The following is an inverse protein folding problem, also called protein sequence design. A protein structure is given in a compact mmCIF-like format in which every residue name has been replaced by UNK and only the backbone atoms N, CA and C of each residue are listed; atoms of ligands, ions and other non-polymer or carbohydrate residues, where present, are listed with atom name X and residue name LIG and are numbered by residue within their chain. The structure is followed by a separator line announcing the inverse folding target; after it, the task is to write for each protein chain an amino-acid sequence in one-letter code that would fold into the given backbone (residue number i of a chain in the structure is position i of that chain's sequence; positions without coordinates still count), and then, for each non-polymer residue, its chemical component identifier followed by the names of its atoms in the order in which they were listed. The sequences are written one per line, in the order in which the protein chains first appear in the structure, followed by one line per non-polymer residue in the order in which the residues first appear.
data_IF_274758575154
#
_entry.id   IF_274758575154
#
_cell.length_a   1.000
_cell.length_b   1.000
_cell.length_c   1.000
_cell.angle_alpha   90.00
_cell.angle_beta   90.00
_cell.angle_gamma   90.00
#
_symmetry.space_group_name_H-M   'P 1'
#
loop_
_entity.id
_entity.type
_entity.pdbx_description
1 polymer ?
#
# COMPACT_ATOMS: atom_id res chain seq x y z
N UNK A 1 23.14 7.28 -23.51
CA UNK A 1 23.01 6.00 -22.67
C UNK A 1 23.19 5.58 -21.64
N UNK A 2 22.48 5.34 -20.41
CA UNK A 2 22.91 4.58 -19.39
C UNK A 2 23.84 3.77 -19.62
N UNK A 3 24.83 3.83 -19.03
CA UNK A 3 25.84 2.45 -18.95
C UNK A 3 25.58 0.92 -19.03
N UNK A 4 25.55 0.02 -20.13
CA UNK A 4 24.53 -0.92 -20.60
C UNK A 4 25.58 -2.20 -19.24
N UNK A 5 26.77 -1.90 -18.61
CA UNK A 5 27.21 -2.62 -17.97
C UNK A 5 26.45 -2.65 -16.55
N UNK A 6 26.88 -0.85 -16.26
CA UNK A 6 25.86 -0.77 -15.17
C UNK A 6 24.84 -1.66 -14.38
N UNK A 7 23.88 -1.34 -16.08
CA UNK A 7 22.63 -1.83 -15.74
C UNK A 7 22.45 -3.69 -16.11
N UNK A 8 23.49 -4.54 -16.66
CA UNK A 8 23.02 -5.57 -16.55
C UNK A 8 23.78 -5.87 -15.12
N UNK A 9 24.68 -5.50 -14.23
CA UNK A 9 24.67 -5.29 -12.84
C UNK A 9 23.64 -4.86 -12.18
N UNK A 10 22.40 -4.32 -12.14
CA UNK A 10 21.62 -4.22 -11.81
C UNK A 10 20.35 -4.71 -11.91
N UNK A 11 20.44 -5.45 -13.09
CA UNK A 11 19.80 -6.60 -13.46
C UNK A 11 19.73 -8.21 -12.91
N UNK A 12 21.31 -8.43 -12.68
CA UNK A 12 21.45 -9.23 -12.38
C UNK A 12 21.36 -9.48 -10.49
N UNK A 13 21.29 -8.01 -9.99
CA UNK A 13 21.30 -8.42 -8.57
C UNK A 13 20.26 -8.15 -8.45
N UNK A 14 18.79 -7.76 -9.14
CA UNK A 14 18.01 -7.83 -8.88
C UNK A 14 16.88 -9.43 -8.98
N UNK A 15 17.59 -9.92 -9.91
CA UNK A 15 17.19 -11.30 -10.15
C UNK A 15 17.86 -12.10 -9.44
N UNK A 16 18.96 -12.25 -8.91
CA UNK A 16 19.91 -12.93 -7.52
C UNK A 16 20.48 -13.63 -8.79
N UNK A 17 20.50 -13.51 -10.15
CA UNK A 17 21.34 -14.54 -10.91
C UNK A 17 22.28 -13.49 -12.27
N UNK A 18 22.83 -14.23 -13.03
CA UNK A 18 23.10 -13.42 -14.45
C UNK A 18 21.57 -13.42 -15.41
N UNK A 19 21.43 -12.63 -15.72
CA UNK A 19 20.50 -12.42 -16.32
C UNK A 19 20.64 -12.41 -18.35
N UNK A 20 20.23 -13.01 -19.16
CA UNK A 20 19.70 -12.92 -20.78
C UNK A 20 18.87 -11.67 -20.50
N UNK A 21 19.14 -11.71 -22.46
CA UNK A 21 18.37 -11.05 -22.99
C UNK A 21 17.86 -11.77 -24.29
N UNK A 22 16.70 -11.38 -24.76
CA UNK A 22 16.59 -11.93 -26.24
C UNK A 22 16.96 -11.12 -27.40
N UNK A 23 18.27 -11.07 -27.67
CA UNK A 23 18.77 -10.61 -28.88
C UNK A 23 17.77 -9.46 -29.45
N UNK A 24 16.72 -10.47 -30.33
CA UNK A 24 15.96 -9.25 -31.36
C UNK A 24 15.04 -8.65 -30.56
N UNK A 25 14.28 -8.34 -29.53
CA UNK A 25 14.16 -7.41 -28.66
C UNK A 25 14.87 -6.26 -28.50
N UNK A 26 15.75 -6.75 -28.22
CA UNK A 26 17.25 -6.07 -27.80
C UNK A 26 17.79 -4.80 -29.16
N UNK A 27 17.71 -5.40 -30.10
CA UNK A 27 17.92 -4.57 -31.60
C UNK A 27 16.22 -3.88 -31.93
N UNK A 28 15.50 -4.48 -31.42
CA UNK A 28 14.21 -3.24 -31.76
C UNK A 28 14.25 -2.12 -30.52
N UNK A 29 14.62 -2.15 -29.74
CA UNK A 29 14.34 -1.36 -28.32
C UNK A 29 15.59 -0.10 -28.72
N UNK A 30 16.94 -0.47 -28.86
CA UNK A 30 17.59 0.71 -29.69
C UNK A 30 17.01 1.03 -31.00
N UNK A 31 16.68 0.54 -31.80
CA UNK A 31 16.20 0.96 -32.57
C UNK A 31 14.82 2.26 -32.29
N UNK A 32 14.43 1.70 -31.45
CA UNK A 32 13.58 2.67 -31.27
C UNK A 32 13.57 3.75 -30.45
N UNK A 33 14.76 3.55 -29.52
CA UNK A 33 15.86 4.42 -28.59
C UNK A 33 15.95 5.19 -29.42
N UNK A 34 16.73 4.89 -30.44
CA UNK A 34 17.75 6.16 -31.39
C UNK A 34 16.64 7.30 -31.88
N UNK A 35 15.89 6.47 -32.65
CA UNK A 35 14.89 7.42 -33.18
C UNK A 35 13.90 7.95 -32.55
N UNK A 36 13.44 7.89 -31.30
CA UNK A 36 13.05 8.85 -29.97
C UNK A 36 13.95 9.84 -29.44
N UNK A 37 14.82 9.74 -29.20
CA UNK A 37 16.49 10.07 -28.94
C UNK A 37 16.20 11.49 -30.19
N UNK A 38 16.35 11.19 -31.14
CA UNK A 38 16.88 11.84 -32.35
C UNK A 38 15.45 12.77 -32.91
N UNK A 39 14.31 12.42 -32.81
CA UNK A 39 13.76 13.02 -32.73
C UNK A 39 13.05 14.43 -31.64
N UNK A 40 13.47 13.73 -30.63
CA UNK A 40 13.47 14.28 -29.39
C UNK A 40 14.57 16.02 -29.17
N UNK A 41 15.62 15.56 -29.89
CA UNK A 41 16.62 16.11 -29.42
C UNK A 41 16.96 17.05 -31.11
N UNK A 42 15.91 16.74 -31.89
CA UNK A 42 15.58 18.16 -33.16
C UNK A 42 14.36 18.89 -32.81
N UNK A 43 13.60 18.28 -31.71
CA UNK A 43 12.53 19.13 -31.02
C UNK A 43 13.07 20.24 -30.08
N UNK A 44 14.41 20.31 -29.71
CA UNK A 44 14.95 20.65 -28.76
C UNK A 44 14.02 21.45 -27.62
N UNK A 45 14.69 22.63 -27.35
CA UNK A 45 13.56 23.20 -26.50
C UNK A 45 12.25 23.74 -26.55
N UNK A 46 11.48 23.07 -28.06
CA UNK A 46 9.92 23.00 -28.02
C UNK A 46 9.57 21.89 -28.27
N UNK A 47 10.41 20.97 -26.66
CA UNK A 47 9.62 19.51 -26.65
C UNK A 47 8.13 20.07 -25.62
N UNK A 48 7.33 19.19 -26.49
CA UNK A 48 5.82 19.35 -26.03
C UNK A 48 5.91 19.16 -24.51
N UNK A 49 4.68 19.61 -23.40
CA UNK A 49 4.65 19.07 -22.23
C UNK A 49 4.43 17.55 -22.17
N UNK A 50 4.70 16.52 -21.40
CA UNK A 50 4.65 15.41 -20.85
C UNK A 50 3.25 15.42 -20.48
N UNK A 51 2.61 13.85 -20.70
CA UNK A 51 1.21 13.71 -19.77
C UNK A 51 1.60 12.61 -18.93
N UNK A 52 2.28 13.52 -17.91
CA UNK A 52 2.47 12.60 -16.63
C UNK A 52 2.23 13.27 -15.14
N UNK A 53 1.91 12.39 -14.58
CA UNK A 53 1.42 13.26 -12.93
C UNK A 53 2.40 14.23 -12.45
N UNK A 54 3.73 13.55 -12.33
CA UNK A 54 5.15 14.01 -11.84
C UNK A 54 5.20 15.04 -12.36
N UNK A 55 4.97 15.90 -13.61
CA UNK A 55 5.38 17.06 -14.41
C UNK A 55 4.34 17.72 -14.71
N UNK A 56 3.00 17.77 -13.73
CA UNK A 56 1.85 18.21 -14.43
C UNK A 56 1.59 19.72 -13.89
N UNK A 57 1.98 20.18 -13.21
CA UNK A 57 2.39 21.77 -12.74
C UNK A 57 2.78 22.31 -13.77
N UNK A 58 2.25 23.96 -13.88
CA UNK A 58 2.83 24.99 -14.94
C UNK A 58 4.58 25.16 -14.99
N UNK A 59 4.62 25.32 -14.25
CA UNK A 59 6.30 25.21 -14.18
C UNK A 59 7.23 24.35 -14.94
N UNK A 60 6.77 23.46 -15.64
CA UNK A 60 6.91 22.05 -16.20
C UNK A 60 7.08 22.49 -17.45
N UNK A 61 5.64 22.92 -18.04
CA UNK A 61 5.65 23.49 -19.32
C UNK A 61 5.72 24.74 -19.78
N UNK A 62 5.89 25.51 -18.45
CA UNK A 62 6.44 27.03 -18.93
C UNK A 62 7.61 27.25 -18.84
N UNK A 63 8.27 26.10 -18.58
CA UNK A 63 9.87 26.14 -18.40
C UNK A 63 10.53 25.25 -19.62
N UNK A 64 11.33 25.39 -20.55
CA UNK A 64 11.38 24.41 -22.00
C UNK A 64 12.70 23.42 -21.71
N UNK A 65 13.58 24.14 -20.82
CA UNK A 65 14.53 23.31 -20.04
C UNK A 65 13.77 22.30 -19.21
N UNK A 66 13.13 22.17 -18.44
CA UNK A 66 12.25 21.28 -17.50
C UNK A 66 11.63 20.60 -18.46
N UNK A 67 10.62 20.97 -19.53
CA UNK A 67 9.85 20.35 -20.18
C UNK A 67 10.75 19.10 -21.01
N UNK A 68 12.18 19.61 -21.76
CA UNK A 68 12.63 19.00 -22.64
C UNK A 68 13.27 17.62 -21.13
N UNK A 69 13.70 18.25 -20.45
CA UNK A 69 14.23 16.87 -18.98
C UNK A 69 13.59 15.98 -18.58
N UNK A 70 11.97 15.87 -18.57
CA UNK A 70 10.59 15.78 -18.20
C UNK A 70 10.47 14.22 -19.46
N UNK A 71 10.88 14.80 -20.71
CA UNK A 71 10.46 14.13 -21.95
C UNK A 71 11.69 13.07 -21.88
N UNK A 72 12.68 13.44 -21.78
CA UNK A 72 14.44 12.86 -21.79
C UNK A 72 14.33 11.68 -20.87
N UNK A 73 13.71 12.07 -19.57
CA UNK A 73 13.42 10.98 -18.48
C UNK A 73 12.72 9.94 -19.07
N UNK A 74 11.27 10.24 -19.37
CA UNK A 74 10.10 9.32 -19.39
C UNK A 74 10.69 8.50 -20.96
N UNK A 75 11.71 9.16 -21.68
CA UNK A 75 12.31 8.38 -23.19
C UNK A 75 12.92 6.84 -22.00
N UNK A 76 13.51 7.77 -21.63
CA UNK A 76 14.55 6.46 -20.73
C UNK A 76 14.17 6.05 -19.97
N UNK A 77 12.89 6.14 -19.06
CA UNK A 77 12.26 5.46 -18.39
C UNK A 77 11.35 4.31 -19.17
N UNK A 78 10.90 4.51 -20.13
CA UNK A 78 9.96 3.11 -20.94
C UNK A 78 10.96 2.42 -21.70
N UNK A 79 11.91 2.78 -21.99
CA UNK A 79 13.36 2.18 -22.71
C UNK A 79 13.86 1.27 -21.49
N UNK A 80 13.90 1.68 -20.33
CA UNK A 80 14.69 0.68 -19.27
C UNK A 80 13.55 -0.48 -18.89
N UNK A 81 11.77 0.10 -19.06
CA UNK A 81 10.96 -0.82 -18.64
C UNK A 81 10.88 -2.37 -20.00
N UNK A 82 10.99 -1.68 -21.23
CA UNK A 82 11.46 -2.37 -22.29
C UNK A 82 12.37 -3.41 -22.24
N UNK A 83 13.24 -2.51 -21.74
CA UNK A 83 14.63 -3.65 -21.41
C UNK A 83 14.21 -5.09 -20.52
N UNK A 84 13.81 -4.37 -19.36
CA UNK A 84 13.17 -5.44 -17.98
C UNK A 84 12.56 -6.41 -18.25
N UNK A 85 11.34 -6.00 -19.31
CA UNK A 85 10.41 -7.07 -20.20
C UNK A 85 11.25 -7.95 -21.20
N UNK A 86 12.11 -7.91 -21.50
CA UNK A 86 13.04 -8.05 -22.68
C UNK A 86 14.10 -9.06 -22.07
N UNK A 87 13.67 -9.61 -20.72
CA UNK A 87 14.95 -10.36 -19.77
C UNK A 87 14.47 -11.86 -19.74
N UNK A 88 15.08 -12.49 -20.20
CA UNK A 88 14.79 -14.23 -20.57
C UNK A 88 14.69 -14.56 -19.02
N UNK A 89 13.66 -15.29 -18.58
CA UNK A 89 13.31 -15.92 -17.38
C UNK A 89 12.45 -16.36 -17.19
N UNK A 90 12.28 -17.04 -15.87
CA UNK A 90 10.89 -17.35 -15.08
C UNK A 90 9.94 -15.87 -14.83
N UNK A 91 8.75 -16.35 -14.70
CA UNK A 91 7.67 -14.82 -14.29
C UNK A 91 8.39 -14.38 -12.90
N UNK A 92 8.80 -15.17 -12.23
CA UNK A 92 9.18 -14.20 -10.65
C UNK A 92 10.36 -13.78 -11.11
N UNK A 93 11.40 -13.95 -12.06
CA UNK A 93 13.04 -13.11 -12.35
C UNK A 93 12.82 -12.29 -13.24
N UNK A 94 11.77 -12.04 -14.11
CA UNK A 94 11.22 -10.91 -14.80
C UNK A 94 10.22 -10.44 -13.44
N UNK A 95 9.50 -10.50 -13.06
CA UNK A 95 8.40 -9.42 -11.99
C UNK A 95 9.34 -9.01 -10.97
N UNK A 96 10.59 -9.33 -10.43
CA UNK A 96 11.84 -8.69 -9.62
C UNK A 96 12.17 -7.92 -10.36
N UNK A 97 13.08 -8.54 -11.74
CA UNK A 97 13.86 -7.30 -12.29
C UNK A 97 13.00 -6.45 -12.92
N UNK A 98 11.88 -6.20 -13.00
CA UNK A 98 10.97 -5.05 -13.49
C UNK A 98 10.39 -4.05 -12.23
N UNK A 99 10.19 -4.95 -11.34
CA UNK A 99 9.90 -4.07 -9.85
C UNK A 99 11.08 -3.13 -9.21
N UNK A 100 12.86 -3.85 -9.33
CA UNK A 100 14.08 -2.89 -8.86
C UNK A 100 14.16 -2.35 -10.37
N UNK A 101 13.42 -2.06 -11.06
CA UNK A 101 13.61 -0.98 -12.31
C UNK A 101 12.83 -0.15 -12.40
N UNK A 102 11.58 -0.02 -12.13
CA UNK A 102 10.33 0.57 -11.39
C UNK A 102 10.97 1.45 -11.02
N UNK A 103 11.57 0.88 -9.62
CA UNK A 103 11.88 1.23 -8.32
C UNK A 103 12.98 2.65 -8.57
N UNK A 104 14.21 2.09 -9.48
CA UNK A 104 15.08 3.27 -9.75
C UNK A 104 14.19 4.23 -10.68
N UNK A 105 13.84 3.55 -11.97
CA UNK A 105 13.26 5.11 -12.30
C UNK A 105 12.44 6.58 -11.64
N UNK A 106 11.77 5.65 -10.46
CA UNK A 106 10.80 6.21 -9.77
C UNK A 106 11.49 7.64 -9.09
N UNK A 107 12.87 7.02 -8.44
CA UNK A 107 13.72 7.03 -7.62
C UNK A 107 14.51 8.33 -8.38
N UNK A 108 15.06 8.03 -9.43
CA UNK A 108 15.88 9.00 -10.45
C UNK A 108 14.96 10.51 -11.15
N UNK A 109 13.36 10.04 -10.75
CA UNK A 109 12.58 10.92 -11.59
C UNK A 109 13.15 12.66 -11.10
N UNK A 110 13.48 13.62 -12.03
CA UNK A 110 13.56 15.11 -12.23
C UNK A 110 13.04 15.53 -11.10
N UNK A 111 11.50 15.37 -11.06
CA UNK A 111 10.64 16.10 -9.79
C UNK A 111 10.99 15.62 -8.56
N UNK A 112 12.44 14.73 -8.09
CA UNK A 112 12.45 14.00 -6.98
C UNK A 112 13.75 15.34 -5.87
N UNK A 113 14.72 15.75 -7.23
CA UNK A 113 15.65 16.76 -6.97
C UNK A 113 15.40 18.26 -7.11
N UNK A 114 15.44 19.00 -6.53
CA UNK A 114 15.13 20.45 -6.31
C UNK A 114 16.13 21.68 -7.50
N UNK A 115 17.18 20.89 -7.76
CA UNK A 115 17.79 21.57 -8.64
C UNK A 115 17.46 20.98 -10.39
N UNK A 116 16.59 20.22 -10.50
CA UNK A 116 15.50 19.77 -11.96
C UNK A 116 13.81 19.94 -11.89
N UNK A 117 13.51 20.35 -10.02
CA UNK A 117 12.07 20.51 -9.88
C UNK A 117 11.46 22.08 -10.32
N UNK A 118 11.44 22.46 -11.79
CA UNK A 118 10.60 23.37 -11.83
C UNK A 118 9.83 24.43 -10.54
N UNK A 119 8.63 23.28 -10.32
CA UNK A 119 7.94 23.85 -9.29
C UNK A 119 8.31 24.13 -7.73
N UNK A 120 9.06 23.32 -7.33
CA UNK A 120 9.93 23.39 -5.98
C UNK A 120 10.72 24.68 -6.39
N UNK A 121 11.53 24.61 -7.62
CA UNK A 121 12.86 26.12 -7.81
C UNK A 121 11.52 27.10 -7.95
N UNK A 122 10.37 27.21 -8.47
CA UNK A 122 9.43 28.19 -8.12
C UNK A 122 9.38 29.05 -7.40
N UNK A 123 8.63 27.43 -6.43
CA UNK A 123 8.28 27.93 -4.99
C UNK A 123 9.43 28.24 -4.14
N UNK A 124 10.57 27.81 -4.14
CA UNK A 124 11.90 28.46 -3.48
C UNK A 124 12.33 29.82 -3.92
N UNK A 125 12.02 30.35 -5.08
CA UNK A 125 11.92 32.34 -5.26
C UNK A 125 10.27 32.77 -4.70
N UNK A 126 9.62 32.17 -4.69
CA UNK A 126 8.15 32.87 -4.02
C UNK A 126 8.81 33.16 -3.26
N UNK A 127 8.77 32.23 -2.53
CA UNK A 127 9.31 31.91 -0.51
C UNK A 127 10.42 32.79 -0.26
N UNK A 128 11.28 32.83 -1.07
CA UNK A 128 12.39 33.80 -0.83
C UNK A 128 13.29 32.67 0.08
N UNK A 129 13.24 31.21 -0.05
CA UNK A 129 13.66 30.23 0.09
C UNK A 129 13.26 29.53 1.51
N UNK A 130 12.44 30.58 1.96
CA UNK A 130 11.46 29.73 2.99
C UNK A 130 11.14 28.28 3.01
N UNK A 131 10.57 27.86 1.82
CA UNK A 131 10.07 26.53 1.87
C UNK A 131 11.25 25.59 1.71
N UNK A 132 12.89 25.62 1.01
CA UNK A 132 13.77 25.05 1.44
C UNK A 132 14.05 24.88 2.94
N UNK A 133 13.88 26.28 3.52
CA UNK A 133 14.31 25.91 5.17
C UNK A 133 13.32 25.04 5.93
N UNK A 134 11.86 24.89 4.99
CA UNK A 134 11.14 24.03 6.06
C UNK A 134 11.39 22.50 5.80
N UNK A 135 11.72 22.20 4.15
CA UNK A 135 11.83 21.43 3.72
C UNK A 135 13.18 20.55 4.52
N UNK A 136 14.62 21.45 5.14
CA UNK A 136 15.22 20.61 5.67
C UNK A 136 14.86 20.64 7.01
N UNK A 137 14.13 21.19 7.72
CA UNK A 137 13.63 21.03 8.98
C UNK A 137 13.02 19.56 9.27
N UNK A 138 11.78 19.55 7.90
CA UNK A 138 11.22 18.15 8.34
C UNK A 138 11.92 17.38 7.77
N UNK A 139 13.17 17.12 7.19
CA UNK A 139 14.37 16.11 7.05
C UNK A 139 14.54 16.25 8.44
N UNK A 140 15.51 17.09 8.83
CA UNK A 140 15.88 16.69 10.43
C UNK A 140 15.01 16.32 11.03
N UNK A 141 13.63 16.35 11.10
CA UNK A 141 12.56 15.64 11.96
C UNK A 141 12.24 14.37 11.97
N UNK A 142 12.37 13.91 10.56
CA UNK A 142 12.06 12.88 10.37
C UNK A 142 13.24 11.89 10.47
N UNK A 143 15.16 12.39 10.31
CA UNK A 143 15.86 11.66 10.75
C UNK A 143 15.94 11.36 12.52
N UNK A 144 15.35 12.20 13.04
CA UNK A 144 15.07 12.15 14.71
C UNK A 144 13.90 11.20 15.12
N UNK A 145 13.26 11.23 14.17
CA UNK A 145 12.00 9.69 14.42
C UNK A 145 12.29 8.17 13.83
N UNK A 146 13.41 8.12 12.87
CA UNK A 146 14.03 7.12 12.48
C UNK A 146 13.21 6.75 10.96
N UNK A 147 12.03 7.65 10.37
CA UNK A 147 11.18 7.38 9.55
C UNK A 147 10.78 8.65 9.00
N UNK A 148 10.17 8.43 7.18
CA UNK A 148 9.85 9.12 6.96
C UNK A 148 8.11 9.54 7.26
N UNK A 149 7.65 10.80 7.76
CA UNK A 149 6.78 11.04 7.65
C UNK A 149 5.85 12.12 6.61
N UNK A 150 4.52 11.31 6.38
CA UNK A 150 4.15 11.62 5.32
C UNK A 150 3.21 12.39 5.38
N UNK A 151 3.11 12.69 6.98
CA UNK A 151 1.84 13.80 7.35
C UNK A 151 2.22 14.40 8.80
N UNK A 152 1.79 15.38 9.51
CA UNK A 152 1.24 15.37 10.48
C UNK A 152 1.02 15.13 11.35
N UNK A 153 1.48 13.93 12.24
CA UNK A 153 0.31 12.30 12.88
C UNK A 153 -0.04 13.15 14.18
N UNK A 154 0.38 14.49 14.39
CA UNK A 154 -0.13 15.14 15.86
C UNK A 154 -1.34 15.98 15.96
N UNK A 155 -1.96 15.90 14.55
CA UNK A 155 -3.39 16.97 14.13
C UNK A 155 -4.36 15.87 14.18
N UNK A 156 -4.33 14.35 14.42
CA UNK A 156 -4.66 13.54 14.39
C UNK A 156 -5.26 12.78 15.73
N UNK A 157 -6.91 12.87 15.81
CA UNK A 157 -7.20 12.63 17.37
C UNK A 157 -8.25 11.50 17.22
N UNK A 158 -8.12 10.77 17.76
CA UNK A 158 -9.24 9.29 17.55
C UNK A 158 -10.30 9.83 18.14
N UNK A 159 -11.86 9.77 17.95
CA UNK A 159 -12.63 10.10 18.25
C UNK A 159 -13.13 11.38 18.08
N UNK A 160 -11.92 12.44 17.95
CA UNK A 160 -12.56 13.87 17.60
C UNK A 160 -12.45 13.94 16.00
N UNK A 161 -11.73 13.70 15.44
CA UNK A 161 -11.45 14.08 13.93
C UNK A 161 -11.07 12.70 12.66
N UNK A 162 -10.70 11.45 13.57
CA UNK A 162 -10.42 10.26 13.25
C UNK A 162 -11.11 9.51 14.34
N UNK A 163 -12.06 8.24 13.34
CA UNK A 163 -13.07 7.69 14.15
C UNK A 163 -13.94 8.01 14.70
N UNK A 164 -15.06 8.64 14.03
CA UNK A 164 -15.52 9.94 14.65
C UNK A 164 -17.32 9.71 14.37
N UNK A 165 -17.23 8.18 13.92
CA UNK A 165 -18.73 7.71 13.92
C UNK A 165 -19.10 7.18 15.22
N UNK A 166 -20.19 7.90 15.77
CA UNK A 166 -20.40 7.08 17.15
C UNK A 166 -20.78 5.93 17.63
N UNK A 167 -20.47 5.17 18.45
CA UNK A 167 -20.67 3.75 19.17
C UNK A 167 -19.30 3.43 19.82
N UNK A 168 -19.88 2.15 20.62
CA UNK A 168 -19.42 1.50 22.14
C UNK A 168 -18.88 0.04 21.72
N UNK A 169 -17.70 0.04 22.80
CA UNK A 169 -17.40 -1.59 23.06
C UNK A 169 -18.94 -2.53 23.53
N UNK A 170 -19.53 -3.39 23.02
CA UNK A 170 -20.22 -4.02 23.56
C UNK A 170 -19.94 -5.65 24.24
N UNK A 171 -18.51 -5.63 23.82
CA UNK A 171 -17.80 -6.99 24.20
C UNK A 171 -16.32 -6.80 24.03
N UNK A 172 -15.86 -7.70 24.33
CA UNK A 172 -13.80 -7.54 25.03
C UNK A 172 -13.38 -8.65 25.69
N UNK A 173 -12.46 -9.76 24.85
CA UNK A 173 -11.48 -10.50 24.84
C UNK A 173 -10.21 -10.56 24.46
N UNK A 174 -9.11 -11.39 24.96
CA UNK A 174 -7.76 -10.89 24.86
C UNK A 174 -7.60 -10.58 23.65
N UNK A 175 -8.06 -10.97 22.60
CA UNK A 175 -7.88 -10.61 21.48
C UNK A 175 -8.39 -9.36 20.35
N UNK A 176 -9.66 -9.01 20.97
CA UNK A 176 -10.50 -7.88 20.31
C UNK A 176 -11.37 -7.35 21.22
N UNK A 177 -11.89 -6.31 20.86
CA UNK A 177 -12.97 -5.34 21.16
C UNK A 177 -14.18 -5.14 20.07
N UNK A 178 -15.47 -5.85 20.29
CA UNK A 178 -16.32 -5.33 19.43
C UNK A 178 -17.14 -4.34 19.80
N UNK A 179 -17.13 -3.18 18.69
CA UNK A 179 -17.77 -1.91 18.00
C UNK A 179 -18.87 -2.29 18.19
N UNK A 180 -20.09 -1.83 18.30
CA UNK A 180 -21.51 -1.62 18.04
C UNK A 180 -21.61 -0.16 17.57
N UNK A 181 -21.85 0.23 16.48
CA UNK A 181 -22.31 1.97 16.01
C UNK A 181 -23.75 2.10 16.23
N UNK A 182 -24.06 3.29 16.81
CA UNK A 182 -25.37 3.91 16.96
C UNK A 182 -26.20 4.03 15.55
N UNK A 183 -27.23 3.36 15.47
CA UNK A 183 -28.11 4.31 14.39
C UNK A 183 -28.30 5.22 14.31
N UNK A 184 -28.29 5.73 12.34
CA UNK A 184 -28.03 6.81 12.48
C UNK A 184 -29.95 7.08 11.37
N UNK A 185 -30.48 5.83 11.23
CA UNK A 185 -31.81 6.15 10.83
C UNK A 185 -32.93 5.47 11.98
N UNK A 186 -33.90 5.75 12.01
CA UNK A 186 -35.14 4.87 13.10
C UNK A 186 -35.31 4.09 13.33
N UNK A 187 -35.04 3.20 11.83
CA UNK A 187 -35.27 1.60 12.13
C UNK A 187 -33.69 1.65 11.04
N UNK A 188 -33.29 0.05 11.82
CA UNK A 188 -32.39 -0.67 11.16
C UNK A 188 -32.91 -2.21 10.41
N UNK A 189 -32.39 -2.31 9.78
CA UNK A 189 -32.41 -3.99 8.82
C UNK A 189 -31.94 -4.85 9.89
N UNK A 190 -33.14 -5.78 10.06
CA UNK A 190 -33.15 -7.59 10.87
C UNK A 190 -31.65 -8.40 11.01
N UNK A 191 -31.39 -8.03 9.91
CA UNK A 191 -29.94 -8.68 9.72
C UNK A 191 -28.70 -7.95 10.14
N UNK A 192 -27.63 -7.65 11.16
CA UNK A 192 -27.14 -6.79 11.67
C UNK A 192 -25.57 -7.24 10.54
N UNK A 193 -24.65 -6.66 10.34
CA UNK A 193 -23.58 -6.13 9.79
C UNK A 193 -22.22 -6.35 10.32
N UNK A 194 -21.48 -7.35 10.60
CA UNK A 194 -20.11 -7.34 11.16
C UNK A 194 -18.99 -6.95 10.28
N UNK A 195 -18.40 -6.42 10.42
CA UNK A 195 -16.80 -6.00 9.63
C UNK A 195 -15.41 -6.80 10.75
N UNK A 196 -14.76 -7.45 9.84
CA UNK A 196 -13.96 -7.79 10.22
C UNK A 196 -12.59 -7.36 9.81
N UNK A 197 -11.82 -5.82 10.00
CA UNK A 197 -10.66 -5.39 9.65
C UNK A 197 -9.44 -6.18 9.25
N UNK A 198 -8.61 -6.17 9.09
CA UNK A 198 -6.96 -6.46 9.30
C UNK A 198 -6.57 -6.36 10.45
N UNK A 199 -6.33 -7.56 11.04
CA UNK A 199 -5.22 -7.50 12.98
C UNK A 199 -4.26 -7.01 12.82
N UNK A 200 -3.63 -5.81 11.47
CA UNK A 200 -2.30 -5.70 11.79
C UNK A 200 -2.66 -4.14 11.54
N UNK A 201 -3.96 -3.72 11.05
CA UNK A 201 -4.54 -2.25 11.27
C UNK A 201 -5.30 -1.92 12.20
N UNK A 202 -5.61 -0.27 12.21
CA UNK A 202 -6.27 -0.11 13.26
C UNK A 202 -7.57 -0.36 12.84
N UNK A 203 -8.69 -0.20 13.60
CA UNK A 203 -10.10 -0.79 13.13
C UNK A 203 -10.38 0.36 12.59
N UNK A 204 -10.40 1.64 12.51
CA UNK A 204 -10.50 2.73 12.38
C UNK A 204 -9.92 3.48 10.30
N UNK A 205 -9.60 2.14 9.96
CA UNK A 205 -8.91 2.36 9.06
C UNK A 205 -10.38 2.32 7.60
N UNK A 206 -11.80 1.46 8.05
CA UNK A 206 -12.91 2.45 7.87
C UNK A 206 -13.58 3.02 7.97
N UNK A 207 -13.13 4.07 8.89
CA UNK A 207 -14.03 4.93 9.81
C UNK A 207 -12.88 6.55 10.02
N UNK A 208 -12.24 6.78 8.56
CA UNK A 208 -11.14 8.28 8.70
C UNK A 208 -11.83 9.41 9.16
N UNK A 209 -12.71 8.99 8.24
CA UNK A 209 -13.50 11.15 8.85
C UNK A 209 -14.58 10.54 8.00
N UNK A 210 -15.91 11.47 8.49
CA UNK A 210 -17.43 11.68 7.87
C UNK A 210 -17.65 11.37 6.35
N UNK A 211 -16.77 12.27 6.01
CA UNK A 211 -16.77 12.37 4.20
C UNK A 211 -15.91 10.65 3.48
N UNK A 212 -15.20 10.17 4.44
CA UNK A 212 -14.47 9.49 3.92
C UNK A 212 -14.75 8.21 4.97
N UNK A 213 -16.00 7.43 5.82
CA UNK A 213 -16.26 6.65 6.30
C UNK A 213 -17.16 5.51 6.09
N UNK A 214 -16.83 3.90 5.45
CA UNK A 214 -17.81 2.99 5.13
C UNK A 214 -18.60 2.80 6.37
N UNK A 215 -17.94 2.34 7.44
CA UNK A 215 -19.00 2.64 8.84
C UNK A 215 -19.56 3.50 8.83
N UNK A 216 -19.60 4.98 8.85
CA UNK A 216 -20.77 5.78 8.80
C UNK A 216 -21.43 5.58 7.55
N UNK A 217 -21.35 5.24 6.70
CA UNK A 217 -22.15 4.76 5.17
C UNK A 217 -23.12 3.54 5.77
N UNK A 218 -22.43 2.75 6.07
CA UNK A 218 -23.72 1.29 6.31
C UNK A 218 -24.73 1.98 7.60
N UNK A 219 -24.23 2.72 8.71
CA UNK A 219 -25.37 3.30 9.64
C UNK A 219 -26.42 3.91 8.77
N UNK A 220 -25.97 5.09 8.31
CA UNK A 220 -26.63 6.07 7.25
C UNK A 220 -27.88 5.20 6.56
N UNK A 221 -27.22 3.79 5.98
CA UNK A 221 -27.75 3.12 5.17
C UNK A 221 -28.85 2.17 5.80
N UNK A 222 -29.16 2.05 7.41
CA UNK A 222 -30.17 1.61 8.13
C UNK A 222 -29.01 0.17 8.12
N UNK A 223 -28.27 -0.37 8.70
CA UNK A 223 -27.49 -1.23 9.04
C UNK A 223 -27.06 -1.24 9.94
N UNK A 224 -27.44 -2.37 10.96
CA UNK A 224 -26.64 -2.26 12.69
C UNK A 224 -25.36 -2.65 12.82
N UNK A 225 -24.76 -2.33 12.55
CA UNK A 225 -22.66 -2.30 12.13
C UNK A 225 -22.21 -2.46 13.26
N UNK A 226 -21.47 -3.89 13.36
CA UNK A 226 -20.36 -4.29 14.63
C UNK A 226 -18.69 -4.42 13.55
N UNK A 227 -18.21 -3.78 14.65
CA UNK A 227 -16.60 -3.95 13.85
C UNK A 227 -15.40 -4.51 14.81
N UNK A 228 -14.93 -5.26 14.16
CA UNK A 228 -13.55 -6.09 15.33
C UNK A 228 -12.47 -5.12 15.49
N UNK A 229 -12.20 -4.43 16.54
CA UNK A 229 -11.71 -3.63 16.96
C UNK A 229 -10.29 -4.65 17.77
N UNK A 230 -8.97 -4.54 16.77
CA UNK A 230 -7.93 -5.92 17.53
C UNK A 230 -7.03 -5.44 18.43
N UNK A 231 -6.82 -6.06 19.15
CA UNK A 231 -5.86 -6.00 20.35
C UNK A 231 -4.08 -5.70 19.49
N UNK A 232 -3.53 -4.88 19.35
CA UNK A 232 -2.17 -4.72 18.89
C UNK A 232 -1.62 -5.99 20.19
N UNK A 233 -0.89 -6.47 19.19
CA UNK A 233 0.02 -8.01 20.28
C UNK A 233 1.28 -7.27 20.73
N UNK A 234 1.20 -8.06 21.76
CA UNK A 234 2.72 -7.73 22.53
C UNK A 234 3.01 -8.86 22.98
N UNK A 235 3.93 -9.09 23.83
CA UNK A 235 4.37 -10.83 25.08
C UNK A 235 3.57 -11.92 25.10
N UNK A 236 2.14 -10.89 25.81
CA UNK A 236 1.05 -11.49 26.26
C UNK A 236 0.97 -12.16 25.53
N UNK A 237 0.54 -12.23 23.85
CA UNK A 237 -0.40 -12.96 22.83
C UNK A 237 0.71 -13.92 22.27
N UNK A 238 2.19 -13.77 22.56
CA UNK A 238 3.24 -14.88 21.81
C UNK A 238 2.55 -16.23 21.92
N UNK A 239 1.90 -17.26 22.60
CA UNK A 239 1.23 -17.98 22.69
C UNK A 239 0.10 -18.35 22.10
N UNK A 240 -0.51 -17.25 21.27
CA UNK A 240 -1.44 -17.10 19.72
C UNK A 240 -1.14 -17.68 18.51
N UNK A 241 -2.29 -18.24 18.34
CA UNK A 241 -1.36 -18.76 16.76
C UNK A 241 -2.88 -18.58 15.60
N UNK A 242 -2.76 -18.50 14.69
CA UNK A 242 -3.98 -18.67 13.74
C UNK A 242 -4.88 -18.70 13.91
N UNK A 243 -4.96 -19.94 14.33
CA UNK A 243 -6.54 -20.86 15.47
C UNK A 243 -7.27 -19.99 16.11
N UNK A 244 -6.40 -19.18 16.81
CA UNK A 244 -6.95 -18.76 18.16
C UNK A 244 -7.60 -17.42 17.31
N UNK A 245 -6.88 -16.66 16.24
CA UNK A 245 -7.55 -15.69 16.19
C UNK A 245 -8.60 -16.21 14.90
N UNK A 246 -8.65 -17.34 14.74
CA UNK A 246 -10.59 -17.60 13.70
C UNK A 246 -11.27 -18.29 14.94
N UNK A 247 -10.99 -18.76 16.05
CA UNK A 247 -12.05 -19.63 16.79
C UNK A 247 -12.53 -18.29 18.10
N UNK A 248 -11.30 -17.94 18.90
CA UNK A 248 -11.32 -17.04 20.04
C UNK A 248 -11.74 -15.66 19.49
N UNK A 249 -11.66 -15.13 18.08
CA UNK A 249 -12.12 -13.95 17.90
C UNK A 249 -13.06 -14.07 16.57
N UNK A 250 -12.91 -13.86 15.44
CA UNK A 250 -13.91 -13.92 13.86
C UNK A 250 -15.03 -14.70 14.42
N UNK A 251 -15.05 -16.07 14.66
CA UNK A 251 -15.88 -16.73 15.06
C UNK A 251 -17.02 -16.89 16.29
N UNK A 252 -16.38 -15.96 17.51
CA UNK A 252 -16.70 -15.53 18.35
C UNK A 252 -17.12 -14.12 18.19
N UNK A 253 -16.59 -13.11 17.68
CA UNK A 253 -17.30 -12.26 17.54
C UNK A 253 -18.72 -12.10 16.19
N UNK A 254 -18.98 -12.94 15.79
CA UNK A 254 -20.09 -13.76 14.38
C UNK A 254 -21.36 -14.20 15.62
N UNK A 255 -20.60 -15.09 17.03
CA UNK A 255 -21.47 -15.55 17.69
C UNK A 255 -22.02 -14.59 18.62
N UNK A 256 -20.97 -13.50 19.49
CA UNK A 256 -21.78 -12.29 19.92
C UNK A 256 -22.72 -11.30 19.52
N UNK A 257 -22.29 -11.19 18.09
CA UNK A 257 -22.85 -10.53 17.03
C UNK A 257 -24.50 -11.18 17.16
N UNK A 258 -24.17 -12.30 17.30
CA UNK A 258 -26.00 -12.83 17.49
C UNK A 258 -26.97 -12.47 18.29
N UNK A 259 -25.82 -13.12 19.60
CA UNK A 259 -26.75 -13.29 20.43
C UNK A 259 -26.72 -11.50 21.18
N UNK A 260 -26.24 -10.72 20.48
CA UNK A 260 -26.50 -9.34 21.16
C UNK A 260 -28.16 -8.52 20.42
N UNK A 261 -27.90 -9.45 19.31
CA UNK A 261 -29.15 -8.84 18.06
C UNK A 261 -30.37 -9.86 18.46
N UNK A 262 -30.02 -10.77 18.55
CA UNK A 262 -31.05 -12.16 18.68
C UNK A 262 -31.45 -12.23 17.32
N UNK A 263 -29.92 -12.02 16.26
CA UNK A 263 -30.94 -12.40 14.65
C UNK A 263 -29.88 -13.94 14.22
N UNK A 264 -30.68 -14.77 13.60
CA UNK A 264 -29.87 -15.72 13.33
C UNK A 264 -28.88 -16.18 12.60
N UNK A 265 -29.04 -15.44 11.75
CA UNK A 265 -28.03 -14.76 10.22
C UNK A 265 -28.04 -13.30 10.65
N UNK A 266 -26.55 -13.68 10.10
CA UNK A 266 -25.84 -12.13 10.23
C UNK A 266 -24.91 -11.79 8.46
N UNK A 267 -24.93 -10.48 8.15
CA UNK A 267 -24.18 -10.05 6.82
C UNK A 267 -22.82 -9.90 7.63
N UNK A 268 -21.78 -10.54 6.56
CA UNK A 268 -20.00 -10.08 7.15
C UNK A 268 -19.50 -9.73 5.85
N UNK A 269 -18.13 -8.73 6.39
CA UNK A 269 -17.39 -7.94 5.42
C UNK A 269 -16.15 -8.38 5.89
N UNK A 270 -15.13 -8.90 5.66
CA UNK A 270 -13.87 -8.90 5.21
C UNK A 270 -12.81 -8.32 4.79
N UNK A 271 -12.28 -7.37 5.47
CA UNK A 271 -10.98 -6.55 4.61
C UNK A 271 -9.72 -7.22 4.79
N UNK A 272 -9.16 -7.18 3.09
CA UNK A 272 -7.48 -7.69 2.75
C UNK A 272 -7.47 -8.94 4.08
N UNK A 273 -6.69 -8.72 4.91
CA UNK A 273 -6.22 -10.03 5.87
C UNK A 273 -7.48 -10.78 6.66
N UNK A 274 -8.78 -9.72 7.10
CA UNK A 274 -9.39 -9.80 7.68
C UNK A 274 -10.30 -10.49 7.08
N UNK A 275 -10.37 -10.26 5.75
CA UNK A 275 -11.18 -11.35 4.86
C UNK A 275 -10.38 -12.59 4.85
N UNK A 276 -9.56 -12.76 4.63
CA UNK A 276 -8.89 -14.07 4.79
C UNK A 276 -9.05 -14.75 6.19
N UNK A 277 -8.93 -14.11 7.27
CA UNK A 277 -9.45 -14.50 8.59
C UNK A 277 -11.25 -15.08 8.92
N UNK A 278 -12.28 -13.81 8.02
CA UNK A 278 -13.34 -14.55 7.71
C UNK A 278 -13.55 -15.52 7.06
N UNK A 279 -13.08 -15.87 5.81
CA UNK A 279 -13.06 -17.15 5.22
C UNK A 279 -12.48 -17.89 5.78
N UNK A 280 -11.52 -18.33 5.90
CA UNK A 280 -11.34 -19.40 7.14
C UNK A 280 -12.33 -19.58 8.01
N UNK A 281 -12.97 -19.01 9.05
CA UNK A 281 -13.75 -18.81 10.03
C UNK A 281 -15.16 -19.66 9.45
N UNK A 282 -15.12 -19.02 8.29
CA UNK A 282 -16.69 -19.37 7.29
C UNK A 282 -16.30 -21.14 7.13
N UNK A 283 -15.22 -21.56 6.94
CA UNK A 283 -15.00 -22.53 6.30
C UNK A 283 -14.64 -23.67 7.27
N UNK A 284 -14.22 -22.95 8.46
CA UNK A 284 -14.19 -23.93 9.87
C UNK A 284 -16.31 -24.13 10.25
N UNK A 285 -16.96 -23.10 10.37
CA UNK A 285 -18.20 -23.05 10.46
C UNK A 285 -18.86 -24.25 9.68
N UNK A 286 -19.14 -23.94 8.15
CA UNK A 286 -19.60 -24.36 7.15
C UNK A 286 -19.36 -26.36 8.06
N UNK A 287 -17.79 -26.41 7.97
CA UNK A 287 -17.22 -27.91 8.11
C UNK A 287 -18.37 -28.56 9.32
N UNK A 288 -18.54 -27.67 10.41
CA UNK A 288 -19.29 -27.87 11.56
C UNK A 288 -21.15 -28.00 11.22
N UNK A 289 -21.55 -27.78 10.05
CA UNK A 289 -22.61 -27.75 9.51
C UNK A 289 -23.50 -26.50 10.31
N UNK A 290 -22.38 -25.32 10.60
CA UNK A 290 -23.00 -24.03 11.30
C UNK A 290 -23.27 -23.30 10.12
N UNK A 291 -24.33 -22.45 9.19
CA UNK A 291 -24.14 -21.03 7.98
C UNK A 291 -24.89 -19.96 9.20
N UNK A 292 -23.81 -19.83 9.69
CA UNK A 292 -24.32 -17.66 10.64
C UNK A 292 -24.25 -17.16 10.04
N UNK A 293 -23.66 -16.91 8.82
CA UNK A 293 -23.61 -16.13 8.27
C UNK A 293 -23.99 -15.96 6.69
N UNK A 294 -25.15 -14.83 6.15
CA UNK A 294 -25.99 -14.90 5.01
C UNK A 294 -25.36 -14.48 3.60
N UNK A 295 -24.72 -13.90 3.99
CA UNK A 295 -24.24 -12.73 2.95
C UNK A 295 -22.60 -12.46 3.48
N UNK A 296 -21.41 -12.75 2.78
CA UNK A 296 -20.51 -12.31 2.95
C UNK A 296 -19.94 -11.50 1.88
N UNK A 297 -18.64 -10.44 2.25
CA UNK A 297 -18.39 -9.19 0.90
C UNK A 297 -16.66 -9.22 1.34
N UNK A 298 -15.97 -9.68 0.52
CA UNK A 298 -14.50 -9.45 0.46
C UNK A 298 -13.67 -8.48 -0.08
N UNK A 299 -13.61 -7.56 0.66
CA UNK A 299 -12.39 -6.00 0.01
C UNK A 299 -10.85 -6.63 -0.02
N UNK A 300 -10.91 -6.52 -1.24
CA UNK A 300 -8.88 -6.46 -1.21
C UNK A 300 -8.57 -8.12 -0.90
N UNK A 301 -9.29 -8.88 -0.55
CA UNK A 301 -8.75 -10.52 0.42
C UNK A 301 -8.49 -11.33 -0.69
N UNK A 302 -7.12 -11.36 0.05
CA UNK A 302 -6.76 -13.06 -0.48
C UNK A 302 -7.46 -14.39 -0.07
N UNK A 303 -7.46 -15.49 -0.54
CA UNK A 303 -8.39 -17.01 -0.25
C UNK A 303 -7.21 -17.68 -1.05
N UNK A 304 -6.69 -17.33 -2.29
CA UNK A 304 -6.33 -18.42 -2.76
C UNK A 304 -4.39 -17.48 -2.90
N UNK A 305 -3.44 -18.00 -2.22
CA UNK A 305 -1.81 -17.32 -2.25
C UNK A 305 -1.22 -17.91 -3.49
N UNK A 306 -1.28 -18.86 -4.21
CA UNK A 306 -0.91 -19.52 -5.73
C UNK A 306 0.07 -17.77 -6.52
N UNK A 307 -1.33 -16.71 -6.54
CA UNK A 307 -0.84 -16.01 -7.25
C UNK A 307 -0.85 -14.74 -6.34
N UNK A 308 0.10 -14.14 -5.95
CA UNK A 308 0.03 -13.23 -4.92
C UNK A 308 0.28 -11.65 -5.24
N UNK A 309 0.37 -12.31 -6.79
CA UNK A 309 1.17 -10.70 -8.01
C UNK A 309 2.03 -9.84 -7.49
N UNK A 310 2.47 -8.33 -7.33
CA UNK A 310 3.38 -8.33 -6.97
C UNK A 310 4.40 -8.21 -5.50
N UNK A 311 3.26 -9.23 -4.77
CA UNK A 311 3.89 -9.15 -3.52
C UNK A 311 5.06 -10.17 -3.41
N UNK A 312 4.93 -11.02 -4.36
CA UNK A 312 5.90 -12.36 -4.74
C UNK A 312 6.97 -12.18 -4.85
N UNK A 313 8.15 -10.71 -5.18
CA UNK A 313 8.71 -9.99 -5.38
C UNK A 313 9.37 -9.76 -3.76
N UNK A 314 9.20 -9.65 -3.05
CA UNK A 314 9.35 -9.58 -1.46
C UNK A 314 9.99 -10.97 -1.02
N UNK A 315 9.11 -11.99 -1.41
CA UNK A 315 9.73 -12.91 -0.31
C UNK A 315 9.89 -14.33 -1.56
N UNK A 316 10.99 -14.47 -0.88
CA UNK A 316 12.07 -15.94 -1.45
C UNK A 316 12.46 -16.67 -0.07
N UNK A 317 13.21 -17.69 -0.32
CA UNK A 317 13.85 -18.52 0.78
C UNK A 317 14.33 -18.24 1.85
N UNK A 318 15.35 -17.05 0.98
CA UNK A 318 16.20 -16.51 2.40
C UNK A 318 15.31 -15.58 2.68
N UNK A 319 14.62 -15.04 2.66
CA UNK A 319 14.03 -13.98 3.12
C UNK A 319 12.86 -14.80 4.10
N UNK A 320 12.47 -15.52 4.26
CA UNK A 320 12.03 -16.34 5.01
C UNK A 320 12.82 -16.92 6.24
N UNK A 321 13.82 -17.58 6.28
CA UNK A 321 15.02 -18.33 6.50
C UNK A 321 15.26 -16.92 7.67
N UNK A 322 15.52 -15.65 7.52
CA UNK A 322 15.80 -14.50 7.89
C UNK A 322 15.06 -14.40 9.15
N UNK A 323 13.85 -14.33 8.56
CA UNK A 323 12.43 -14.35 9.42
C UNK A 323 12.14 -14.90 10.42
N UNK A 324 12.64 -16.39 9.75
CA UNK A 324 12.53 -17.47 10.86
C UNK A 324 13.44 -17.43 12.07
N UNK A 325 14.52 -17.27 11.76
CA UNK A 325 15.25 -17.05 12.40
C UNK A 325 15.65 -15.71 13.35
N UNK A 326 14.97 -14.30 12.88
CA UNK A 326 14.85 -13.16 13.69
C UNK A 326 13.73 -14.03 14.75
N UNK A 327 12.77 -14.27 14.37
CA UNK A 327 11.46 -14.73 15.35
C UNK A 327 11.67 -16.32 16.31
N UNK A 328 12.80 -17.26 15.94
CA UNK A 328 13.21 -17.91 16.60
C UNK A 328 13.40 -18.18 18.25
N UNK A 329 13.71 -16.82 18.78
CA UNK A 329 13.74 -17.04 20.00
C UNK A 329 12.33 -15.74 20.67
N UNK A 330 11.24 -15.61 20.19
CA UNK A 330 10.53 -14.87 20.28
C UNK A 330 10.56 -13.44 19.50
N UNK A 331 9.01 -12.42 19.53
CA UNK A 331 9.37 -11.41 19.11
C UNK A 331 8.24 -10.61 18.35
N UNK A 332 8.08 -9.28 17.94
CA UNK A 332 7.44 -9.09 17.08
C UNK A 332 7.35 -8.49 15.66
N UNK A 333 6.89 -8.29 14.93
CA UNK A 333 6.90 -7.60 13.04
C UNK A 333 6.84 -6.29 13.76
N UNK A 334 7.15 -5.61 13.67
CA UNK A 334 6.87 -3.93 13.85
C UNK A 334 6.19 -3.90 12.39
N UNK A 335 5.15 -2.73 12.92
CA UNK A 335 4.32 -2.67 12.03
C UNK A 335 4.93 -1.74 10.74
N UNK A 336 6.13 -0.99 11.00
CA UNK A 336 7.00 -0.24 10.44
C UNK A 336 7.18 -1.00 9.01
N UNK A 337 8.03 -2.36 9.20
CA UNK A 337 8.15 -3.26 8.29
C UNK A 337 7.04 -3.59 7.04
N UNK A 338 5.77 -3.71 7.74
CA UNK A 338 4.96 -3.97 6.93
C UNK A 338 4.59 -1.98 5.93
N UNK A 339 4.54 -1.55 6.54
CA UNK A 339 4.61 0.04 5.99
C UNK A 339 5.46 0.57 5.11
N UNK A 340 6.58 0.06 5.01
CA UNK A 340 7.99 0.34 4.25
C UNK A 340 7.78 -0.64 3.23
N UNK A 341 7.21 -1.62 3.51
CA UNK A 341 6.78 -2.80 1.87
C UNK A 341 5.51 -2.13 1.08
N UNK A 342 4.62 -1.63 2.06
CA UNK A 342 3.28 -0.68 1.18
C UNK A 342 4.04 0.28 0.69
N UNK A 343 5.07 0.99 1.15
CA UNK A 343 5.73 2.59 0.78
C UNK A 343 6.65 1.77 -0.84
N UNK A 344 6.87 0.64 -1.22
CA UNK A 344 7.95 0.37 -2.05
C UNK A 344 6.64 -0.07 -3.31
N UNK A 345 5.79 -0.38 -2.92
CA UNK A 345 4.52 -0.43 -3.92
C UNK A 345 4.33 0.72 -4.93
N UNK A 346 3.85 1.59 -4.42
CA UNK A 346 3.87 2.97 -4.94
C UNK A 346 4.74 3.91 -4.67
N UNK A 347 6.14 3.99 -4.46
CA UNK A 347 7.10 5.01 -4.18
C UNK A 347 6.97 6.63 -4.35
N UNK A 348 6.47 6.76 -5.62
CA UNK A 348 5.96 8.31 -6.22
C UNK A 348 4.79 8.85 -5.12
N UNK A 349 3.86 7.60 -5.20
CA UNK A 349 2.36 8.57 -4.32
C UNK A 349 3.21 8.50 -3.00
N UNK A 350 3.53 7.31 -2.37
CA UNK A 350 3.38 7.09 -1.22
C UNK A 350 4.98 7.57 -0.25
N UNK A 351 6.09 8.30 -0.94
CA UNK A 351 7.11 8.65 -0.57
C UNK A 351 7.19 9.71 -1.29
N UNK A 352 7.98 9.80 -2.53
CA UNK A 352 8.61 11.07 -3.31
C UNK A 352 7.75 12.41 -3.34
N UNK A 353 6.21 12.25 -2.93
CA UNK A 353 5.51 13.33 -3.07
C UNK A 353 5.25 13.79 -1.49
N UNK A 354 5.71 13.57 -0.37
CA UNK A 354 5.50 13.92 0.19
C UNK A 354 7.08 14.39 1.29
N UNK A 355 8.19 14.32 0.77
CA UNK A 355 9.60 14.54 1.29
C UNK A 355 10.10 15.77 0.35
#
# INVERSE_FOLDING_TARGET
MPNLASMGDLFAKAAGQKVSFDPSKMIEIQNTYLKEVTDLWNQGLDAKPVNDRRFSAEAWANNPVAAFSAAAYLLNARTLMAMADAVDGDTKTKSRVRFAVQQWIDASAPSNFLAFNADAQKKAIETKGESIAKGVANLLHDMKQGHVSMTDESVFEVGKNVATTEGGVVFENELFQLIEYKPLTAKVYERPFLLVPPCINKFYILDLQPANSLIRYCVEQGHRTFVVSWRNPDESLAHKTWDNYIEDAVIKAIGVTQDITGAETLNALGFCVGGTMLSNALAVLAARGEEPVNCATFLTTLIDFTDTGILDVFIDENFVKMREMQFAQGGLMPGRDLATTFSFLRPNDLVCNYV
#
